data_IF_920678150193
#
_entry.id   IF_920678150193
#
_cell.length_a   1.000
_cell.length_b   1.000
_cell.length_c   1.000
_cell.angle_alpha   90.00
_cell.angle_beta   90.00
_cell.angle_gamma   90.00
#
_symmetry.space_group_name_H-M   'P 1'
#
loop_
_entity.id
_entity.type
_entity.pdbx_description
1 polymer ?
#
# COMPACT_ATOMS: atom_id res chain seq x y z
N UNK A 1 53.71 -63.77 9.14
CA UNK A 1 53.77 -62.56 8.01
C UNK A 1 53.14 -63.09 6.76
N UNK A 2 52.24 -62.46 6.31
CA UNK A 2 51.28 -62.72 4.99
C UNK A 2 52.18 -61.80 4.15
N UNK A 3 52.40 -62.76 2.98
CA UNK A 3 52.46 -62.11 1.96
C UNK A 3 51.75 -61.49 1.10
N UNK A 4 51.97 -59.82 0.49
CA UNK A 4 51.63 -59.03 -0.37
C UNK A 4 51.98 -59.91 -1.89
N UNK A 5 50.25 -60.25 -2.50
CA UNK A 5 50.23 -60.68 -3.91
C UNK A 5 50.48 -59.40 -4.53
N UNK A 6 51.22 -58.94 -5.17
CA UNK A 6 51.60 -57.61 -6.32
C UNK A 6 50.82 -58.19 -7.68
N UNK A 7 49.69 -57.53 -7.65
CA UNK A 7 49.18 -57.40 -9.08
C UNK A 7 49.92 -56.47 -9.47
N UNK A 8 49.53 -57.24 -11.36
CA UNK A 8 50.00 -56.31 -12.55
C UNK A 8 49.89 -54.88 -12.89
N UNK A 9 50.87 -54.21 -12.81
CA UNK A 9 50.49 -52.34 -13.25
C UNK A 9 50.01 -52.06 -15.02
N UNK A 10 49.43 -51.67 -15.08
CA UNK A 10 48.53 -50.71 -16.17
C UNK A 10 49.16 -50.69 -17.46
N UNK A 11 48.68 -51.03 -18.65
CA UNK A 11 49.49 -50.53 -19.76
C UNK A 11 49.16 -49.24 -20.10
N UNK A 12 50.32 -48.96 -20.72
CA UNK A 12 50.22 -47.46 -21.04
C UNK A 12 49.29 -47.15 -21.98
N UNK A 13 48.74 -47.71 -22.48
CA UNK A 13 47.46 -47.72 -23.65
C UNK A 13 45.90 -47.64 -22.92
N UNK A 14 46.13 -48.51 -21.90
CA UNK A 14 44.89 -48.83 -20.82
C UNK A 14 44.54 -47.52 -19.99
N UNK A 15 45.94 -46.90 -19.81
CA UNK A 15 45.87 -45.65 -19.14
C UNK A 15 45.44 -44.54 -19.80
N UNK A 16 45.45 -44.48 -21.47
CA UNK A 16 45.45 -43.07 -21.62
C UNK A 16 43.25 -43.02 -21.80
N UNK A 17 43.05 -44.62 -22.07
CA UNK A 17 41.78 -44.87 -22.20
C UNK A 17 40.78 -44.35 -20.85
N UNK A 18 41.77 -44.67 -19.17
CA UNK A 18 41.37 -44.29 -19.02
C UNK A 18 40.86 -42.63 -18.29
N UNK A 19 41.97 -41.63 -18.94
CA UNK A 19 42.07 -40.52 -18.52
C UNK A 19 40.68 -39.73 -19.93
N UNK A 20 40.41 -40.65 -20.93
CA UNK A 20 39.22 -40.29 -22.26
C UNK A 20 38.00 -40.59 -21.61
N UNK A 21 37.61 -41.60 -20.75
CA UNK A 21 36.55 -41.89 -19.79
C UNK A 21 36.05 -41.14 -19.49
N UNK A 22 37.20 -40.81 -17.90
CA UNK A 22 37.01 -39.57 -17.02
C UNK A 22 37.01 -38.30 -17.69
N UNK A 23 37.66 -38.18 -18.72
CA UNK A 23 37.68 -36.61 -19.20
C UNK A 23 35.68 -36.56 -19.43
N UNK A 24 35.04 -36.98 -20.11
CA UNK A 24 33.87 -37.90 -20.76
C UNK A 24 32.71 -37.54 -19.76
N UNK A 25 33.46 -38.38 -18.77
CA UNK A 25 31.67 -38.71 -17.55
C UNK A 25 31.92 -37.34 -16.88
N UNK A 26 33.43 -36.48 -16.51
CA UNK A 26 33.89 -35.62 -15.92
C UNK A 26 32.53 -34.33 -16.56
N UNK A 27 32.83 -33.92 -17.78
CA UNK A 27 32.18 -33.11 -18.28
C UNK A 27 30.41 -32.99 -18.07
N UNK A 28 29.85 -34.35 -18.58
CA UNK A 28 28.49 -34.64 -18.67
C UNK A 28 28.52 -34.18 -17.02
N UNK A 29 29.39 -35.08 -16.34
CA UNK A 29 28.93 -34.17 -14.59
C UNK A 29 28.52 -33.37 -14.36
N UNK A 30 30.06 -32.37 -14.54
CA UNK A 30 29.77 -30.84 -14.65
C UNK A 30 28.16 -29.79 -15.49
N UNK A 31 27.96 -30.24 -16.58
CA UNK A 31 26.89 -29.89 -17.23
C UNK A 31 25.27 -30.45 -16.11
N UNK A 32 25.73 -31.67 -16.05
CA UNK A 32 24.61 -31.75 -15.00
C UNK A 32 24.35 -31.49 -13.91
N UNK A 33 25.27 -31.40 -13.07
CA UNK A 33 25.45 -30.11 -12.06
C UNK A 33 25.44 -29.26 -12.35
N UNK A 34 25.51 -28.17 -13.15
CA UNK A 34 25.12 -27.02 -13.71
C UNK A 34 23.73 -26.78 -13.95
N UNK A 35 23.05 -27.91 -14.64
CA UNK A 35 21.54 -27.89 -15.04
C UNK A 35 21.09 -27.44 -13.63
N UNK A 36 21.01 -28.81 -12.92
CA UNK A 36 20.87 -28.77 -11.43
C UNK A 36 20.65 -27.27 -10.29
N UNK A 37 22.17 -27.19 -10.10
CA UNK A 37 22.17 -25.18 -10.06
C UNK A 37 21.20 -24.81 -9.82
N UNK A 38 21.20 -24.02 -11.66
CA UNK A 38 20.69 -23.04 -12.19
C UNK A 38 18.75 -23.92 -12.39
N UNK A 39 18.40 -24.65 -12.16
CA UNK A 39 17.22 -25.17 -12.17
C UNK A 39 16.85 -24.81 -10.84
N UNK A 40 17.66 -25.47 -9.45
CA UNK A 40 17.13 -24.99 -8.15
C UNK A 40 17.37 -23.82 -7.33
N UNK A 41 18.46 -23.16 -7.35
CA UNK A 41 18.84 -22.08 -7.12
C UNK A 41 17.84 -21.01 -7.91
N UNK A 42 17.38 -20.79 -9.08
CA UNK A 42 16.55 -19.44 -9.77
C UNK A 42 15.13 -20.05 -9.32
N UNK A 43 15.11 -21.08 -9.34
CA UNK A 43 13.67 -21.21 -9.18
C UNK A 43 12.77 -21.63 -7.52
N UNK A 44 13.80 -21.46 -6.29
CA UNK A 44 14.06 -21.13 -5.11
C UNK A 44 13.98 -20.02 -4.48
N UNK A 45 15.13 -18.84 -5.41
CA UNK A 45 14.70 -17.82 -5.08
C UNK A 45 13.76 -16.84 -5.65
N UNK A 46 13.56 -17.50 -7.13
CA UNK A 46 11.83 -16.82 -7.71
C UNK A 46 11.21 -17.23 -6.84
N UNK A 47 10.68 -18.27 -5.94
CA UNK A 47 9.27 -18.32 -5.52
C UNK A 47 9.77 -17.77 -4.18
N UNK A 48 11.11 -17.21 -3.44
CA UNK A 48 11.12 -16.85 -2.01
C UNK A 48 10.86 -15.03 -2.70
N UNK A 49 11.38 -14.76 -3.54
CA UNK A 49 10.39 -13.26 -4.13
C UNK A 49 9.17 -13.06 -4.09
N UNK A 50 8.81 -14.20 -4.92
CA UNK A 50 7.58 -14.11 -5.11
C UNK A 50 6.30 -14.07 -3.72
N UNK A 51 6.75 -14.76 -2.85
CA UNK A 51 6.14 -15.18 -1.48
C UNK A 51 6.27 -13.84 -0.73
N UNK A 52 7.63 -12.62 -0.70
CA UNK A 52 7.95 -11.88 -0.25
C UNK A 52 6.52 -10.93 -0.84
N UNK A 53 6.59 -10.41 -2.24
CA UNK A 53 5.77 -9.74 -2.75
C UNK A 53 4.25 -9.66 -2.55
N UNK A 54 4.29 -11.00 -2.26
CA UNK A 54 2.63 -11.90 -1.73
C UNK A 54 2.27 -11.20 -0.60
N UNK A 55 2.98 -11.86 0.07
CA UNK A 55 2.99 -11.22 1.63
C UNK A 55 3.14 -9.11 1.88
N UNK A 56 3.55 -8.73 1.17
CA UNK A 56 4.13 -7.19 0.81
C UNK A 56 2.28 -6.82 0.55
N UNK A 57 2.18 -7.41 -0.68
CA UNK A 57 0.70 -7.40 -1.41
C UNK A 57 -0.22 -7.40 -0.36
N UNK A 58 -0.38 -8.35 0.66
CA UNK A 58 -1.26 -9.00 1.37
C UNK A 58 -1.61 -7.73 2.42
N UNK A 59 -0.07 -7.11 3.25
CA UNK A 59 -0.06 -5.78 4.09
C UNK A 59 -0.87 -5.14 3.41
N UNK A 60 -0.15 -4.19 2.20
CA UNK A 60 -0.43 -2.89 1.70
C UNK A 60 -1.84 -2.62 1.53
N UNK A 61 -2.85 -4.50 0.83
CA UNK A 61 -4.26 -4.48 0.71
C UNK A 61 -5.22 -4.04 1.67
N UNK A 62 -4.77 -4.73 3.21
CA UNK A 62 -5.32 -4.16 4.69
C UNK A 62 -5.23 -2.24 4.71
N UNK A 63 -4.26 -2.10 4.85
CA UNK A 63 -4.22 -0.52 4.54
C UNK A 63 -5.45 0.28 3.73
N UNK A 64 -5.59 -0.56 2.15
CA UNK A 64 -6.07 0.43 1.31
C UNK A 64 -7.78 -0.36 1.47
N UNK A 65 -8.22 -1.45 2.43
CA UNK A 65 -9.19 -1.49 2.50
C UNK A 65 -9.82 -0.43 3.55
N UNK A 66 -9.06 -0.14 4.41
CA UNK A 66 -9.85 1.20 5.12
C UNK A 66 -9.58 2.67 4.61
N UNK A 67 -9.04 2.56 3.24
CA UNK A 67 -8.66 3.88 2.78
C UNK A 67 -10.01 4.25 2.02
N UNK A 68 -10.38 5.55 2.03
CA UNK A 68 -11.27 6.39 1.02
C UNK A 68 -10.76 7.17 -0.70
N UNK A 69 -11.69 5.77 -1.26
CA UNK A 69 -10.77 5.98 -2.77
C UNK A 69 -11.26 7.55 -3.26
N UNK A 70 -12.01 8.26 -2.66
CA UNK A 70 -11.58 9.40 -3.39
C UNK A 70 -10.82 9.81 -3.15
N UNK A 71 -9.45 9.65 -2.21
CA UNK A 71 -8.73 10.43 -1.01
C UNK A 71 -7.49 9.66 -1.54
N UNK A 72 -7.30 8.90 -2.48
CA UNK A 72 -6.13 8.39 -3.04
C UNK A 72 -5.39 9.27 -3.76
N UNK A 73 -4.19 9.69 -4.23
CA UNK A 73 -3.52 10.82 -4.78
C UNK A 73 -2.44 9.59 -5.23
N UNK A 74 -1.91 10.11 -6.27
CA UNK A 74 -0.04 10.37 -6.50
C UNK A 74 0.74 11.16 -6.08
N UNK A 75 1.80 11.15 -5.62
CA UNK A 75 2.64 12.01 -4.83
C UNK A 75 3.81 11.83 -5.91
N UNK A 76 4.76 12.83 -5.96
CA UNK A 76 6.01 12.60 -5.88
C UNK A 76 6.89 11.83 -7.20
N UNK A 77 6.42 12.46 -8.11
CA UNK A 77 6.62 11.53 -9.63
C UNK A 77 8.45 11.50 -9.77
N UNK A 78 8.57 10.42 -10.12
CA UNK A 78 10.34 10.21 -10.22
C UNK A 78 11.31 11.06 -9.52
N UNK A 79 10.85 10.83 -7.93
CA UNK A 79 11.69 11.72 -6.77
C UNK A 79 11.31 13.25 -6.94
N UNK A 80 11.05 13.95 -8.10
CA UNK A 80 10.76 14.99 -8.40
C UNK A 80 11.20 16.41 -6.86
N UNK A 81 9.82 15.96 -5.88
CA UNK A 81 9.85 16.62 -4.96
C UNK A 81 9.53 15.70 -3.50
N UNK A 82 10.11 16.20 -2.92
CA UNK A 82 9.46 14.94 -1.39
C UNK A 82 8.29 15.64 -0.72
N UNK A 83 7.10 14.95 -0.99
CA UNK A 83 6.08 15.25 0.21
C UNK A 83 5.00 16.48 -0.31
N UNK A 84 5.56 17.07 -1.90
CA UNK A 84 4.76 18.42 -1.75
C UNK A 84 4.17 19.06 -3.28
N UNK A 85 4.63 17.55 -3.89
CA UNK A 85 3.59 17.46 -5.55
C UNK A 85 2.89 16.22 -5.72
N UNK A 86 1.99 17.14 -5.74
CA UNK A 86 0.26 15.81 -6.21
C UNK A 86 0.25 16.15 -7.70
N UNK A 87 0.43 15.03 -8.04
CA UNK A 87 -0.14 14.46 -9.57
C UNK A 87 -1.25 14.00 -10.06
N UNK A 88 -2.09 14.03 -9.26
CA UNK A 88 -3.53 13.70 -9.27
C UNK A 88 -4.28 12.03 -9.00
N UNK A 89 -5.00 11.76 -9.71
CA UNK A 89 -5.11 10.26 -9.22
C UNK A 89 -4.92 9.28 -9.95
N UNK A 90 -4.50 8.33 -9.43
CA UNK A 90 -4.03 6.60 -10.62
C UNK A 90 -4.85 6.92 -11.81
N UNK A 91 -4.18 6.36 -12.72
CA UNK A 91 -4.77 6.01 -14.22
C UNK A 91 -3.86 4.88 -14.90
N UNK A 92 -4.59 4.18 -15.54
CA UNK A 92 -4.38 2.99 -16.18
C UNK A 92 -3.04 3.60 -17.13
N UNK A 93 -1.71 2.55 -17.08
CA UNK A 93 -0.98 3.28 -18.03
C UNK A 93 0.33 4.25 -17.67
N UNK A 94 0.03 4.04 -15.97
CA UNK A 94 1.52 4.99 -16.20
C UNK A 94 2.29 4.34 -14.93
N UNK A 95 2.88 2.85 -15.44
CA UNK A 95 3.80 2.16 -15.10
C UNK A 95 5.06 2.27 -15.54
N UNK A 96 5.64 3.39 -16.09
CA UNK A 96 6.67 4.00 -16.61
C UNK A 96 7.33 5.14 -15.91
N UNK A 97 6.64 5.48 -14.75
CA UNK A 97 7.23 6.81 -13.50
C UNK A 97 7.17 6.04 -12.17
N UNK A 98 8.03 6.36 -11.15
CA UNK A 98 8.06 6.36 -9.77
C UNK A 98 7.12 6.85 -8.72
N UNK A 99 5.89 6.40 -8.44
CA UNK A 99 5.15 7.31 -7.60
C UNK A 99 4.84 7.00 -6.22
N UNK A 100 4.98 8.24 -5.48
CA UNK A 100 4.41 7.81 -3.70
C UNK A 100 3.32 7.68 -4.08
N UNK A 101 2.70 6.50 -3.43
CA UNK A 101 0.81 6.78 -3.13
C UNK A 101 0.37 6.76 -2.04
N UNK A 102 -1.02 7.78 -1.96
CA UNK A 102 -0.95 8.21 -0.84
C UNK A 102 -2.57 8.01 -0.91
N UNK A 103 -3.19 8.21 0.46
CA UNK A 103 -4.68 8.25 0.53
C UNK A 103 -4.61 8.53 2.34
N UNK A 104 -6.05 8.82 2.63
CA UNK A 104 -5.65 9.04 4.13
C UNK A 104 -6.95 7.85 4.25
N UNK A 105 -6.49 6.98 5.87
CA UNK A 105 -7.41 6.62 6.19
C UNK A 105 -9.15 6.80 6.98
N UNK A 106 -9.57 5.74 7.12
CA UNK A 106 -10.90 5.90 8.16
C UNK A 106 -10.45 5.79 9.56
N UNK A 107 -10.91 5.50 9.96
CA UNK A 107 -10.92 5.59 11.92
C UNK A 107 -11.75 3.79 12.19
N UNK A 108 -11.25 3.16 11.75
CA UNK A 108 -11.97 1.60 11.79
C UNK A 108 -11.95 1.36 13.36
N UNK A 109 -11.33 1.76 14.42
CA UNK A 109 -11.38 1.51 15.78
C UNK A 109 -12.36 2.46 16.47
N UNK A 110 -12.76 3.60 16.12
CA UNK A 110 -14.07 3.99 16.64
C UNK A 110 -15.03 3.67 15.91
N UNK A 111 -15.26 2.87 14.49
CA UNK A 111 -16.12 2.19 13.97
C UNK A 111 -16.51 0.86 14.64
N UNK A 112 -15.97 -0.11 15.16
CA UNK A 112 -15.71 -1.11 16.09
C UNK A 112 -16.02 -0.57 16.83
N UNK A 113 -16.41 0.47 17.90
CA UNK A 113 -17.14 1.13 18.62
C UNK A 113 -16.65 0.85 20.35
N UNK A 114 -17.13 1.54 21.11
CA UNK A 114 -16.88 1.27 22.80
C UNK A 114 -17.65 0.89 23.47
N UNK A 115 -17.38 0.52 24.64
CA UNK A 115 -17.66 0.17 25.88
C UNK A 115 -18.52 1.91 26.54
N UNK A 116 -19.87 1.28 26.18
CA UNK A 116 -20.61 3.05 27.18
C UNK A 116 -20.72 2.75 28.90
N UNK A 117 -20.31 1.43 29.41
CA UNK A 117 -20.70 1.00 30.44
C UNK A 117 -22.17 0.22 30.86
N UNK A 118 -22.82 0.26 29.55
CA UNK A 118 -23.90 -1.05 28.79
C UNK A 118 -24.30 -1.61 28.23
N UNK A 119 -23.69 -0.69 27.08
CA UNK A 119 -23.52 -1.73 25.76
C UNK A 119 -22.80 -1.43 24.26
N UNK A 120 -22.38 -2.11 23.92
CA UNK A 120 -20.87 -1.75 22.66
C UNK A 120 -21.79 -0.94 21.77
N UNK A 121 -21.24 0.35 21.62
CA UNK A 121 -22.25 1.27 20.73
C UNK A 121 -20.67 1.86 19.47
N UNK A 122 -20.91 1.87 18.15
CA UNK A 122 -19.87 2.58 17.12
C UNK A 122 -19.49 4.07 17.99
N UNK A 123 -18.17 4.11 17.96
CA UNK A 123 -17.77 5.38 18.40
C UNK A 123 -18.09 6.83 16.78
N UNK A 124 -18.34 6.55 15.97
CA UNK A 124 -18.66 7.30 14.88
C UNK A 124 -20.00 6.11 13.71
N UNK A 125 -20.73 6.59 13.19
CA UNK A 125 -21.85 6.26 12.14
C UNK A 125 -20.91 6.85 10.82
N UNK A 126 -21.43 6.14 9.61
CA UNK A 126 -21.10 6.43 8.28
C UNK A 126 -22.35 7.84 8.34
N UNK A 127 -23.41 7.01 7.99
CA UNK A 127 -25.33 7.74 8.12
C UNK A 127 -24.95 9.15 9.18
N UNK A 128 -24.96 10.28 8.92
CA UNK A 128 -25.05 11.33 9.54
C UNK A 128 -26.02 12.39 8.76
N UNK A 129 -26.59 13.28 9.50
CA UNK A 129 -27.46 14.35 9.26
C UNK A 129 -27.02 15.46 9.70
N UNK A 130 -26.80 16.52 8.54
CA UNK A 130 -25.79 17.75 8.76
C UNK A 130 -26.75 18.86 9.09
N UNK A 131 -26.62 19.86 10.08
CA UNK A 131 -27.09 20.99 10.12
C UNK A 131 -25.97 22.15 10.68
N UNK A 132 -25.97 22.78 9.42
CA UNK A 132 -24.59 23.70 9.38
C UNK A 132 -22.95 23.00 9.30
N UNK A 133 -23.03 23.71 10.67
CA UNK A 133 -21.57 23.35 11.47
C UNK A 133 -21.84 22.35 12.31
N UNK A 134 -22.87 21.46 12.70
CA UNK A 134 -23.39 20.92 13.21
C UNK A 134 -23.46 19.35 12.43
N UNK A 135 -22.96 18.22 13.19
CA UNK A 135 -23.01 16.86 12.26
C UNK A 135 -23.55 15.78 13.71
N UNK A 136 -25.07 15.38 13.06
CA UNK A 136 -25.11 14.35 13.83
C UNK A 136 -25.52 12.83 13.44
N UNK A 137 -25.15 12.12 14.04
CA UNK A 137 -24.85 10.54 14.08
C UNK A 137 -25.72 9.81 14.76
N UNK A 138 -26.96 9.28 14.54
CA UNK A 138 -27.87 8.90 15.50
C UNK A 138 -27.89 7.92 16.24
N UNK A 139 -26.35 6.88 15.76
CA UNK A 139 -26.31 5.63 16.28
C UNK A 139 -24.78 5.97 16.54
N UNK A 140 -24.30 6.86 16.89
CA UNK A 140 -22.70 7.01 17.43
C UNK A 140 -22.82 7.62 18.61
N UNK A 141 -21.51 7.23 19.51
CA UNK A 141 -21.21 7.73 20.68
C UNK A 141 -20.05 8.45 20.72
N UNK A 142 -19.94 9.86 20.21
CA UNK A 142 -18.61 10.62 19.75
C UNK A 142 -18.50 10.76 21.27
N UNK A 143 -18.97 10.96 22.50
CA UNK A 143 -18.68 10.94 23.99
C UNK A 143 -17.78 10.28 24.57
N UNK A 144 -17.89 8.64 24.02
CA UNK A 144 -17.24 7.74 25.07
C UNK A 144 -16.21 7.65 23.88
N UNK A 145 -16.07 7.73 22.38
CA UNK A 145 -14.71 8.19 21.68
C UNK A 145 -13.98 9.01 21.89
N UNK A 146 -14.93 10.22 22.30
CA UNK A 146 -13.68 11.51 22.93
C UNK A 146 -12.95 11.45 24.24
N UNK A 147 -13.74 10.31 24.66
CA UNK A 147 -12.34 9.61 26.19
C UNK A 147 -11.72 9.11 26.00
N UNK A 148 -12.16 7.91 24.85
CA UNK A 148 -10.91 6.94 24.74
C UNK A 148 -9.97 7.65 24.19
N UNK A 149 -10.27 8.32 22.78
CA UNK A 149 -9.33 8.40 21.92
C UNK A 149 -9.29 10.14 21.41
N UNK A 150 -9.22 11.34 22.54
CA UNK A 150 -9.53 12.26 21.92
C UNK A 150 -9.41 12.80 20.68
N UNK A 151 -11.01 12.75 20.42
CA UNK A 151 -11.61 14.06 19.29
C UNK A 151 -10.89 15.12 19.39
N UNK A 152 -10.61 15.84 20.48
CA UNK A 152 -10.32 17.33 20.25
C UNK A 152 -8.92 17.49 20.81
N UNK A 153 -8.26 17.70 20.08
CA UNK A 153 -6.60 18.20 19.71
C UNK A 153 -6.19 19.07 18.64
N UNK A 154 -6.14 20.13 19.70
CA UNK A 154 -5.51 21.58 18.63
C UNK A 154 -3.95 21.20 17.64
N UNK A 155 -3.41 20.61 18.25
CA UNK A 155 -1.99 19.75 17.45
C UNK A 155 -2.34 19.02 16.08
N UNK A 156 -3.57 17.63 16.49
CA UNK A 156 -3.69 16.79 15.72
C UNK A 156 -5.25 16.58 15.42
N UNK A 157 -5.99 17.56 15.06
CA UNK A 157 -7.29 17.71 14.74
C UNK A 157 -7.97 16.38 14.08
N UNK A 158 -9.11 15.30 14.46
CA UNK A 158 -9.29 14.61 14.40
C UNK A 158 -10.65 15.22 12.85
N UNK A 159 -10.43 14.69 11.56
CA UNK A 159 -11.51 15.57 10.17
C UNK A 159 -12.15 14.52 10.15
N UNK A 160 -13.10 15.00 10.06
CA UNK A 160 -14.23 14.46 8.97
C UNK A 160 -14.79 14.51 7.55
N UNK A 161 -14.56 13.62 7.13
CA UNK A 161 -14.70 13.89 5.26
C UNK A 161 -16.21 13.23 5.36
N UNK A 162 -16.29 14.20 4.07
CA UNK A 162 -17.37 13.84 2.91
C UNK A 162 -17.61 13.33 2.08
N UNK A 163 -18.49 12.12 1.97
CA UNK A 163 -18.80 11.24 0.46
C UNK A 163 -19.67 11.87 0.24
N UNK A 164 -19.73 12.56 -1.27
CA UNK A 164 -20.63 12.96 -2.13
C UNK A 164 -21.52 12.38 -3.16
N UNK A 165 -20.34 11.52 -3.16
CA UNK A 165 -20.63 10.57 -4.43
C UNK A 165 -20.60 11.31 -5.88
N UNK A 166 -19.90 12.62 -5.83
CA UNK A 166 -19.46 13.18 -6.84
C UNK A 166 -18.45 12.61 -7.76
N UNK A 167 -18.01 12.34 -8.85
CA UNK A 167 -16.58 11.45 -9.38
C UNK A 167 -15.78 11.32 -8.65
N UNK A 168 -15.24 10.35 -8.44
CA UNK A 168 -13.86 9.57 -7.93
C UNK A 168 -13.14 10.37 -8.65
N UNK A 169 -11.85 11.31 -8.44
CA UNK A 169 -10.33 11.68 -8.77
C UNK A 169 -10.28 13.32 -9.04
N UNK A 170 -11.58 14.21 -8.66
CA UNK A 170 -11.31 15.42 -8.72
C UNK A 170 -10.14 15.80 -7.72
N UNK A 171 -8.99 15.98 -7.69
CA UNK A 171 -7.62 16.18 -7.94
C UNK A 171 -7.38 16.53 -6.23
N UNK A 172 -6.03 16.67 -6.26
CA UNK A 172 -5.23 16.58 -5.17
C UNK A 172 -6.15 17.80 -3.67
N UNK A 173 -6.64 18.61 -3.80
CA UNK A 173 -7.78 18.78 -2.82
C UNK A 173 -8.61 17.43 -2.00
N UNK A 174 -9.06 17.06 -2.85
CA UNK A 174 -9.57 15.65 -1.78
C UNK A 174 -8.18 14.59 -1.04
N UNK A 175 -7.24 15.09 -0.85
CA UNK A 175 -6.15 14.35 -0.51
C UNK A 175 -6.28 14.81 1.13
N UNK A 176 -6.59 16.39 0.94
CA UNK A 176 -6.70 17.22 2.27
C UNK A 176 -5.68 18.33 2.37
N UNK A 177 -4.72 18.33 1.11
CA UNK A 177 -3.90 19.42 0.66
C UNK A 177 -4.44 20.72 -0.02
N UNK A 178 -4.93 21.70 0.98
CA UNK A 178 -5.66 22.41 0.99
C UNK A 178 -5.57 23.39 -0.62
N UNK A 179 -6.11 23.45 -1.55
CA UNK A 179 -5.84 24.26 -2.68
C UNK A 179 -6.77 25.32 -2.85
N UNK A 180 -7.36 26.33 -1.99
CA UNK A 180 -7.91 27.45 -1.50
C UNK A 180 -9.26 27.67 -0.97
N UNK A 181 -9.44 28.63 -0.37
CA UNK A 181 -9.97 29.16 0.67
C UNK A 181 -11.62 29.15 0.08
N UNK A 182 -12.52 27.54 0.00
CA UNK A 182 -13.64 28.26 -0.38
C UNK A 182 -14.47 27.37 0.59
N UNK A 183 -16.02 27.12 0.38
CA UNK A 183 -17.14 27.01 1.30
C UNK A 183 -17.53 25.16 1.46
N UNK A 184 -16.96 24.44 0.18
CA UNK A 184 -16.92 23.12 0.41
C UNK A 184 -15.61 22.67 0.51
N UNK A 185 -14.84 22.62 1.30
CA UNK A 185 -13.83 21.71 1.58
C UNK A 185 -14.13 20.13 2.05
N UNK A 186 -13.52 19.32 1.30
CA UNK A 186 -13.49 17.80 1.17
C UNK A 186 -13.68 17.32 3.36
N UNK A 187 -13.10 17.86 3.79
CA UNK A 187 -12.64 17.83 5.11
C UNK A 187 -13.17 19.09 6.28
N UNK A 188 -13.47 18.37 7.12
CA UNK A 188 -13.76 19.75 8.30
C UNK A 188 -13.11 18.86 9.10
N UNK A 189 -12.72 19.84 10.57
CA UNK A 189 -11.96 19.21 11.86
C UNK A 189 -12.87 19.72 13.04
N UNK A 190 -13.20 18.30 14.05
CA UNK A 190 -13.82 18.68 14.90
C UNK A 190 -13.81 19.65 15.76
N UNK A 191 -14.36 20.61 16.35
CA UNK A 191 -14.39 21.65 17.49
C UNK A 191 -14.99 21.18 18.63
N UNK A 192 -15.59 20.77 18.34
CA UNK A 192 -16.30 20.43 19.89
C UNK A 192 -17.50 19.34 19.95
N UNK A 193 -17.56 18.55 20.71
CA UNK A 193 -18.36 17.26 21.20
C UNK A 193 -19.45 17.31 21.95
N UNK A 194 -20.39 18.04 21.36
CA UNK A 194 -21.42 18.54 22.50
C UNK A 194 -21.94 17.26 23.33
N UNK A 195 -22.27 16.38 23.00
CA UNK A 195 -23.09 14.98 23.42
C UNK A 195 -22.61 13.83 22.36
N UNK A 196 -23.45 12.71 23.17
CA UNK A 196 -22.92 11.29 22.26
C UNK A 196 -23.25 11.34 20.22
N UNK A 197 -24.43 12.30 20.34
CA UNK A 197 -24.22 12.24 18.84
C UNK A 197 -24.48 13.40 18.43
N UNK A 198 -23.97 13.96 18.49
CA UNK A 198 -23.53 15.55 17.39
C UNK A 198 -22.46 15.84 18.27
N UNK A 199 -21.68 16.46 17.06
CA UNK A 199 -20.08 16.84 16.95
C UNK A 199 -20.59 18.38 16.20
N UNK A 200 -19.48 19.25 16.61
CA UNK A 200 -19.62 20.61 15.95
C UNK A 200 -18.16 20.66 15.31
N UNK A 201 -18.35 21.43 14.27
CA UNK A 201 -17.08 21.03 13.08
C UNK A 201 -16.73 22.73 12.91
N UNK A 202 -15.62 22.82 12.52
CA UNK A 202 -14.97 24.32 12.19
C UNK A 202 -15.28 24.55 11.21
N UNK A 203 -16.38 24.04 10.03
CA UNK A 203 -16.96 24.54 9.19
C UNK A 203 -18.27 24.47 8.65
N UNK A 204 -18.87 24.68 7.72
CA UNK A 204 -20.37 23.91 7.27
C UNK A 204 -19.43 22.80 6.49
N UNK A 205 -19.81 21.45 6.91
CA UNK A 205 -20.03 20.80 6.31
C UNK A 205 -20.86 20.28 4.62
N UNK A 206 -20.46 20.65 4.00
CA UNK A 206 -22.25 20.25 3.43
C UNK A 206 -22.48 19.10 3.00
N UNK A 207 -23.47 18.13 3.25
CA UNK A 207 -23.77 16.75 3.25
C UNK A 207 -25.13 16.78 2.22
N UNK A 208 -25.02 17.38 1.07
CA UNK A 208 -26.19 17.50 0.00
C UNK A 208 -25.78 16.05 -0.74
N UNK A 209 -27.05 15.64 -0.88
CA UNK A 209 -26.53 14.38 -2.46
C UNK A 209 -27.63 13.69 -1.29
N UNK A 210 -27.52 12.01 -2.39
CA UNK A 210 -28.39 10.78 -2.40
C UNK A 210 -27.76 9.76 -1.39
N UNK A 211 -26.44 10.20 -0.53
CA UNK A 211 -25.40 9.33 0.00
C UNK A 211 -24.84 10.24 1.43
N UNK A 212 -26.04 10.56 2.88
CA UNK A 212 -25.54 11.37 3.86
C UNK A 212 -24.67 10.55 4.82
N UNK A 213 -23.25 10.42 3.75
CA UNK A 213 -22.47 9.44 4.41
C UNK A 213 -21.15 10.64 4.90
N UNK A 214 -20.71 10.64 6.13
CA UNK A 214 -19.48 11.08 6.42
C UNK A 214 -18.60 9.66 7.48
N UNK A 215 -16.78 10.05 7.51
CA UNK A 215 -16.25 9.21 7.53
C UNK A 215 -15.24 9.94 8.68
N UNK A 216 -15.11 9.46 10.05
CA UNK A 216 -13.98 9.86 10.80
C UNK A 216 -12.45 9.85 10.25
N UNK A 217 -12.02 10.35 10.81
CA UNK A 217 -10.37 10.22 10.35
C UNK A 217 -9.25 11.01 10.68
N UNK A 218 -8.18 9.93 11.23
CA UNK A 218 -7.10 9.82 12.25
C UNK A 218 -5.61 10.10 11.67
N UNK A 219 -5.43 9.45 10.38
CA UNK A 219 -4.19 9.32 9.99
C UNK A 219 -4.39 9.36 8.57
N UNK A 220 -3.29 9.42 7.98
CA UNK A 220 -3.33 9.09 6.24
C UNK A 220 -1.94 8.36 6.36
N UNK A 221 -1.62 7.50 5.22
CA UNK A 221 -0.64 6.82 4.79
C UNK A 221 -0.01 7.35 3.19
N UNK A 222 1.30 6.66 3.37
CA UNK A 222 2.08 7.07 2.24
C UNK A 222 2.66 5.37 1.29
N UNK A 223 3.09 5.06 0.66
CA UNK A 223 3.75 4.11 0.13
C UNK A 223 4.60 4.64 -1.17
N UNK A 224 5.66 3.84 -0.76
CA UNK A 224 7.05 4.36 -2.21
C UNK A 224 7.98 3.27 -2.05
N UNK A 225 8.53 2.69 -2.90
CA UNK A 225 9.47 2.17 -3.60
C UNK A 225 10.97 3.05 -4.17
N UNK A 226 11.61 3.05 -3.05
CA UNK A 226 12.89 3.58 -3.79
C UNK A 226 14.15 3.07 -3.27
N UNK A 227 14.90 3.27 -4.57
CA UNK A 227 16.69 2.18 -4.20
C UNK A 227 16.56 0.96 -3.38
N UNK A 228 15.24 0.45 -3.92
CA UNK A 228 15.55 -1.42 -4.16
C UNK A 228 14.24 -1.13 -2.71
N UNK A 229 14.26 -0.60 -1.71
CA UNK A 229 13.56 -0.37 -0.86
C UNK A 229 11.82 -0.01 -0.50
N UNK A 230 11.27 -1.10 -0.02
CA UNK A 230 9.70 0.01 0.20
C UNK A 230 9.02 0.52 1.51
N UNK A 231 8.87 1.75 1.33
CA UNK A 231 9.17 2.08 3.07
C UNK A 231 7.20 2.65 2.71
N UNK A 232 6.63 2.23 4.47
CA UNK A 232 5.33 2.89 4.55
C UNK A 232 5.43 4.50 5.22
N UNK A 233 4.82 5.35 5.29
CA UNK A 233 5.01 6.21 5.84
C UNK A 233 3.62 6.52 5.89
N UNK A 234 3.24 6.83 7.77
CA UNK A 234 2.12 6.72 8.52
C UNK A 234 1.54 7.75 9.86
N UNK A 235 0.68 8.18 10.10
CA UNK A 235 0.20 8.90 11.40
C UNK A 235 0.75 10.53 10.78
N UNK A 236 0.48 10.77 9.45
CA UNK A 236 0.63 12.29 8.95
C UNK A 236 -0.59 12.81 8.77
N UNK A 237 -1.00 13.99 8.79
CA UNK A 237 -2.35 14.86 8.96
C UNK A 237 -2.08 15.61 7.41
N UNK A 238 -2.89 15.00 6.31
CA UNK A 238 -2.51 16.54 5.07
C UNK A 238 -3.59 17.32 5.71
N UNK A 239 -4.61 17.03 5.51
CA UNK A 239 -5.50 18.34 6.21
C UNK A 239 -5.16 19.36 7.29
N UNK A 240 -4.29 18.72 8.18
CA UNK A 240 -3.42 19.91 8.86
C UNK A 240 -2.51 20.44 8.12
N UNK A 241 -2.39 19.89 7.14
CA UNK A 241 -0.96 20.90 6.37
C UNK A 241 0.36 20.20 6.36
N UNK A 242 0.22 18.79 6.91
CA UNK A 242 1.44 18.03 7.49
C UNK A 242 1.61 16.97 6.03
N UNK A 243 2.86 17.09 5.74
CA UNK A 243 3.51 15.88 4.37
C UNK A 243 4.13 14.54 5.13
N UNK A 244 3.74 13.70 4.05
CA UNK A 244 4.29 12.74 4.54
C UNK A 244 6.25 12.55 4.83
N UNK A 245 7.10 13.77 4.25
CA UNK A 245 8.15 13.49 4.49
C UNK A 245 8.37 14.14 6.10
N UNK A 246 7.47 14.76 6.94
CA UNK A 246 7.87 14.66 7.74
C UNK A 246 7.95 13.45 8.93
N UNK A 247 7.45 12.98 9.23
CA UNK A 247 7.34 11.42 9.06
C UNK A 247 8.31 10.11 9.25
N UNK A 248 9.36 9.38 9.91
CA UNK A 248 9.73 9.08 10.05
C UNK A 248 9.06 7.14 8.97
N UNK A 249 9.99 6.92 7.69
CA UNK A 249 9.55 5.57 7.28
C UNK A 249 9.57 4.14 8.36
N UNK A 250 8.64 3.73 7.52
CA UNK A 250 8.66 2.29 7.89
C UNK A 250 9.11 1.23 6.99
N UNK A 251 10.17 0.59 7.18
CA UNK A 251 10.19 -0.07 5.41
C UNK A 251 9.41 -1.25 5.89
N UNK A 252 8.91 -1.57 4.67
CA UNK A 252 7.42 -3.35 4.83
C UNK A 252 8.55 -4.22 3.65
N UNK A 253 9.41 -3.61 2.79
CA UNK A 253 10.36 -4.47 1.92
C UNK A 253 11.24 -4.31 1.11
N UNK A 254 12.29 -4.92 1.07
CA UNK A 254 13.60 -5.34 0.88
C UNK A 254 13.38 -5.74 -1.07
N UNK A 255 14.56 -4.89 -1.69
CA UNK A 255 14.50 -5.43 -3.26
C UNK A 255 13.29 -5.08 -4.10
N UNK A 256 12.47 -4.25 -3.31
CA UNK A 256 11.60 -3.96 -4.34
C UNK A 256 11.52 -2.99 -5.79
N UNK A 257 11.39 -3.69 -6.67
CA UNK A 257 12.01 -2.44 -8.58
C UNK A 257 10.90 -1.66 -8.15
N UNK A 258 9.89 -1.47 -8.16
CA UNK A 258 8.21 -0.27 -8.57
C UNK A 258 7.24 -1.17 -7.57
N UNK A 259 6.65 -0.02 -7.39
CA UNK A 259 5.53 0.00 -7.04
C UNK A 259 4.16 0.59 -7.57
N UNK A 260 3.42 0.21 -7.87
CA UNK A 260 2.02 1.34 -8.97
C UNK A 260 1.17 0.55 -8.28
N UNK A 261 -0.52 1.51 -9.05
CA UNK A 261 -1.73 0.92 -8.88
C UNK A 261 -2.38 1.92 -9.74
N UNK A 262 -3.37 0.67 -10.20
CA UNK A 262 -4.10 1.19 -11.37
C UNK A 262 -5.50 1.37 -10.97
N UNK A 263 -5.93 2.28 -11.48
CA UNK A 263 -7.76 2.46 -11.28
C UNK A 263 -8.21 2.56 -12.43
N UNK A 264 -9.01 1.56 -12.77
CA UNK A 264 -10.27 1.75 -14.37
C UNK A 264 -11.55 2.16 -13.59
N UNK A 265 -11.39 3.33 -14.59
CA UNK A 265 -13.05 3.99 -13.91
C UNK A 265 -13.85 3.42 -15.13
N UNK A 266 -13.27 2.01 -15.63
CA UNK A 266 -14.93 1.29 -16.62
C UNK A 266 -15.20 0.09 -16.26
N UNK A 267 -14.36 -0.04 -15.60
CA UNK A 267 -14.89 -1.56 -14.43
C UNK A 267 -15.51 -1.17 -13.35
N UNK A 268 -16.26 0.04 -13.00
CA UNK A 268 -17.31 0.68 -12.20
C UNK A 268 -18.56 0.98 -12.36
N UNK A 269 -19.23 0.75 -13.45
CA UNK A 269 -20.39 0.62 -13.35
C UNK A 269 -21.47 -0.30 -13.03
N UNK A 270 -20.69 -0.91 -12.50
CA UNK A 270 -21.51 -2.19 -11.45
C UNK A 270 -21.82 -1.65 -10.40
N UNK A 271 -21.14 -0.86 -9.34
CA UNK A 271 -21.60 -0.62 -7.99
C UNK A 271 -21.29 1.13 -7.46
N UNK A 272 -22.36 1.96 -7.88
CA UNK A 272 -21.45 3.77 -7.57
C UNK A 272 -22.01 3.31 -5.72
N UNK A 273 -22.35 2.21 -5.25
CA UNK A 273 -23.00 2.41 -3.96
C UNK A 273 -22.25 1.62 -3.49
N UNK A 274 -21.17 0.88 -3.25
CA UNK A 274 -20.05 -0.71 -3.04
C UNK A 274 -18.95 -0.32 -2.70
N UNK A 275 -18.37 0.57 -3.76
CA UNK A 275 -16.85 1.20 -3.52
C UNK A 275 -16.27 0.66 -4.74
N UNK A 276 -14.76 1.23 -4.52
CA UNK A 276 -13.61 1.25 -5.85
C UNK A 276 -13.20 -0.02 -5.38
N UNK A 277 -12.51 -0.36 -7.20
CA UNK A 277 -11.79 -1.28 -7.43
C UNK A 277 -9.87 -1.14 -7.81
N UNK A 278 -9.20 -1.14 -7.12
CA UNK A 278 -7.96 -1.00 -7.29
C UNK A 278 -6.88 -2.12 -7.93
N UNK A 279 -5.80 -2.16 -8.27
CA UNK A 279 -5.38 -3.25 -8.85
C UNK A 279 -4.17 -2.22 -8.21
N UNK A 280 -3.42 -3.31 -7.48
CA UNK A 280 -2.21 -3.02 -6.85
C UNK A 280 -0.89 -3.86 -7.18
N UNK A 281 -0.10 -3.05 -7.60
CA UNK A 281 1.22 -3.87 -8.59
C UNK A 281 2.82 -3.97 -7.86
N UNK A 282 3.21 -4.70 -7.67
CA UNK A 282 4.31 -4.78 -6.92
C UNK A 282 5.50 -5.71 -7.48
N UNK A 283 6.74 -4.90 -8.17
CA UNK A 283 7.47 -5.68 -8.67
C UNK A 283 8.74 -6.03 -8.16
N UNK A 284 9.25 -7.02 -7.81
CA UNK A 284 10.87 -7.18 -7.45
C UNK A 284 11.78 -6.92 -8.01
N UNK A 285 13.00 -6.76 -7.82
CA UNK A 285 14.13 -6.87 -8.24
C UNK A 285 14.49 -8.26 -8.61
N UNK A 286 14.82 -8.56 -9.90
CA UNK A 286 15.67 -10.06 -10.36
C UNK A 286 16.73 -10.54 -9.75
N UNK A 287 17.04 -11.74 -9.92
CA UNK A 287 17.96 -12.31 -9.01
C UNK A 287 19.89 -12.11 -9.73
N UNK A 288 19.53 -11.36 -10.92
CA UNK A 288 20.38 -10.90 -11.81
C UNK A 288 20.67 -9.71 -11.53
N UNK A 289 20.39 -8.66 -10.88
CA UNK A 289 20.51 -7.54 -10.80
C UNK A 289 22.03 -6.83 -10.51
N UNK A 290 23.02 -7.77 -10.40
CA UNK A 290 24.84 -7.34 -10.63
C UNK A 290 25.05 -7.44 -11.96
N UNK A 291 24.65 -7.88 -12.86
CA UNK A 291 24.87 -7.81 -14.69
C UNK A 291 24.54 -6.34 -15.03
N UNK A 292 25.72 -5.70 -15.07
CA UNK A 292 25.48 -4.33 -15.20
C UNK A 292 25.56 -4.34 -16.99
N UNK A 293 24.27 -3.81 -17.08
CA UNK A 293 23.67 -3.56 -18.53
C UNK A 293 22.38 -3.00 -18.38
N UNK A 294 22.83 -1.74 -18.98
CA UNK A 294 21.70 -0.22 -18.86
C UNK A 294 20.89 -0.17 -19.27
N UNK A 295 20.05 -1.27 -20.13
CA UNK A 295 18.96 -0.81 -20.94
C UNK A 295 17.57 -2.38 -21.05
N UNK A 296 17.05 -2.17 -20.00
CA UNK A 296 15.70 -3.26 -19.72
C UNK A 296 15.50 -3.77 -18.58
N UNK A 297 13.93 -3.93 -18.04
CA UNK A 297 13.78 -4.89 -16.67
C UNK A 297 13.65 -6.28 -16.96
N UNK A 298 14.73 -7.19 -17.37
CA UNK A 298 14.59 -8.05 -17.53
C UNK A 298 14.12 -9.44 -17.06
N UNK A 299 14.62 -9.08 -15.56
CA UNK A 299 14.19 -10.23 -14.55
C UNK A 299 13.35 -9.89 -13.04
N UNK A 300 12.59 -8.69 -13.56
CA UNK A 300 11.35 -8.22 -12.24
C UNK A 300 10.82 -9.15 -12.13
N UNK A 301 10.30 -9.63 -11.08
CA UNK A 301 9.17 -10.35 -10.77
C UNK A 301 7.82 -9.48 -10.56
N UNK A 302 6.81 -10.00 -10.74
CA UNK A 302 5.51 -8.55 -10.82
C UNK A 302 4.50 -9.57 -10.61
N UNK A 303 3.88 -9.31 -9.32
CA UNK A 303 2.68 -9.85 -8.68
C UNK A 303 1.79 -8.45 -8.48
N UNK A 304 0.24 -8.82 -8.88
CA UNK A 304 -1.16 -8.08 -8.90
C UNK A 304 -1.74 -8.63 -7.99
N UNK A 305 -2.56 -7.82 -7.42
CA UNK A 305 -3.95 -8.10 -5.81
C UNK A 305 -4.89 -6.67 -6.77
N UNK A 306 -5.91 -7.22 -6.68
CA UNK A 306 -7.59 -6.69 -6.62
C UNK A 306 -7.97 -6.29 -5.22
N UNK A 307 -8.13 -5.38 -4.91
CA UNK A 307 -8.51 -4.62 -3.86
C UNK A 307 -9.85 -3.63 -3.78
N UNK A 308 -10.58 -3.81 -3.03
CA UNK A 308 -11.88 -3.04 -2.93
C UNK A 308 -11.41 -2.28 -1.72
N UNK A 309 -11.82 -1.00 -1.75
CA UNK A 309 -11.50 0.46 -1.29
C UNK A 309 -12.90 0.87 -1.32
N UNK A 310 -12.95 1.03 0.24
CA UNK A 310 -14.55 2.13 0.84
C UNK A 310 -14.62 3.36 -0.10
N UNK A 311 -15.50 3.70 0.09
CA UNK A 311 -16.33 5.14 -0.36
C UNK A 311 -14.79 6.37 -0.15
#
# INVERSE_FOLDING_TARGET
MKSLVQRKAFTMIELLFVIVILGIVGTLALEALRQYYDGIYRTGEYTKRSAQADQILEQVARYFENGISASIVRLDQNDAALGSVCNGVPISGDDGNDYTIAFVGIDDDGLRGYWDGTRFRPGWSSEVINAGTNLSGPDSDYTTMHNADSLLNAANPTAIFRSDGLAEGSDCGRFGWITGAGTNQAYRTVLAVPNATNLTLDGVLSISGQSGRAYVLRTAYAFRARNGVFSMYSGFQPWNGELYSTVTPRVLGDNVAHFTIMYDASNTSVNSNVGNVYTLKICMNGVDANLNDSTLPQDQICRERMVHVRY
#
